data_IF_888660638458
#
_entry.id   IF_888660638458
#
_cell.length_a   1.000
_cell.length_b   1.000
_cell.length_c   1.000
_cell.angle_alpha   90.00
_cell.angle_beta   90.00
_cell.angle_gamma   90.00
#
_symmetry.space_group_name_H-M   'P 1'
#
loop_
_entity.id
_entity.type
_entity.pdbx_description
1 polymer ?
#
# COMPACT_ATOMS: atom_id res chain seq x y z
N UNK A 1 33.69 27.30 8.07
CA UNK A 1 33.08 25.52 7.96
C UNK A 1 33.81 24.71 8.43
N UNK A 2 34.00 23.99 8.83
CA UNK A 2 34.52 22.61 9.84
C UNK A 2 35.50 21.50 9.15
N UNK A 3 36.70 21.73 9.40
CA UNK A 3 37.46 20.05 8.07
C UNK A 3 36.66 19.23 8.38
N UNK A 4 36.26 19.05 9.60
CA UNK A 4 35.17 17.44 9.69
C UNK A 4 33.69 17.41 8.61
N UNK A 5 33.56 18.37 8.52
CA UNK A 5 32.29 18.42 7.71
C UNK A 5 32.91 18.34 5.77
N UNK A 6 33.43 18.82 5.46
CA UNK A 6 34.55 18.72 4.15
C UNK A 6 34.69 17.09 3.83
N UNK A 7 35.40 16.79 4.94
CA UNK A 7 36.11 15.00 4.99
C UNK A 7 34.64 14.42 5.10
N UNK A 8 33.49 14.04 5.44
CA UNK A 8 32.51 13.69 5.59
C UNK A 8 31.79 13.75 4.09
N UNK A 9 31.43 14.99 3.25
CA UNK A 9 31.13 15.49 2.08
C UNK A 9 32.00 14.51 1.03
N UNK A 10 33.69 14.49 1.39
CA UNK A 10 34.46 13.95 0.61
C UNK A 10 34.19 12.43 0.66
N UNK A 11 34.06 11.86 1.64
CA UNK A 11 33.65 10.19 1.82
C UNK A 11 32.22 9.93 1.47
N UNK A 12 31.28 10.84 1.12
CA UNK A 12 29.86 10.65 0.99
C UNK A 12 29.78 11.12 -0.82
N UNK A 13 30.90 11.76 -0.96
CA UNK A 13 30.92 11.83 -2.53
C UNK A 13 31.36 10.32 -3.70
N UNK A 14 32.51 9.68 -3.14
CA UNK A 14 33.48 8.30 -2.82
C UNK A 14 32.76 7.50 -3.00
N UNK A 15 31.36 7.41 -1.50
CA UNK A 15 30.68 5.89 -1.46
C UNK A 15 29.78 6.03 -2.84
N UNK A 16 28.84 7.66 -3.04
CA UNK A 16 28.35 7.70 -4.22
C UNK A 16 28.64 7.09 -5.10
N UNK A 17 29.52 7.38 -6.08
CA UNK A 17 30.70 7.11 -7.16
C UNK A 17 30.65 5.75 -7.17
N UNK A 18 31.05 4.72 -6.26
CA UNK A 18 31.25 3.83 -5.89
C UNK A 18 30.16 3.06 -6.46
N UNK A 19 28.87 3.35 -5.49
CA UNK A 19 27.17 2.94 -5.47
C UNK A 19 27.33 2.85 -7.21
N UNK A 20 27.24 4.12 -7.92
CA UNK A 20 26.72 4.52 -9.01
C UNK A 20 27.62 3.20 -10.27
N UNK A 21 29.24 3.18 -10.08
CA UNK A 21 29.86 2.23 -10.77
C UNK A 21 29.32 0.87 -10.13
N UNK A 22 29.37 0.25 -9.40
CA UNK A 22 28.50 -0.99 -8.70
C UNK A 22 27.41 -1.92 -9.49
N UNK A 23 25.94 -0.53 -9.57
CA UNK A 23 25.00 -0.10 -10.25
C UNK A 23 24.91 -0.67 -11.89
N UNK A 24 26.02 0.31 -12.39
CA UNK A 24 26.21 0.28 -13.67
C UNK A 24 26.54 -1.22 -13.84
N UNK A 25 27.67 -1.87 -13.37
CA UNK A 25 28.06 -3.00 -13.87
C UNK A 25 27.68 -3.97 -13.09
N UNK A 26 26.48 -4.40 -12.32
CA UNK A 26 25.19 -5.10 -12.29
C UNK A 26 24.38 -5.39 -13.52
N UNK A 27 23.86 -4.03 -13.94
CA UNK A 27 23.09 -4.06 -15.09
C UNK A 27 24.03 -4.40 -16.48
N UNK A 28 25.71 -4.29 -16.32
CA UNK A 28 26.04 -4.76 -17.85
C UNK A 28 26.30 -6.67 -17.48
N UNK A 29 25.98 -6.82 -16.15
CA UNK A 29 26.51 -8.40 -16.26
C UNK A 29 24.85 -8.98 -16.21
N UNK A 30 23.90 -8.52 -15.62
CA UNK A 30 22.37 -8.98 -15.83
C UNK A 30 22.47 -8.72 -17.56
N UNK A 31 22.65 -8.16 -18.25
CA UNK A 31 23.02 -7.58 -19.97
C UNK A 31 23.18 -9.04 -20.48
N UNK A 32 24.69 -9.30 -20.03
CA UNK A 32 25.42 -10.25 -20.42
C UNK A 32 24.55 -11.67 -20.14
N UNK A 33 23.88 -12.04 -18.93
CA UNK A 33 23.66 -13.16 -18.45
C UNK A 33 22.50 -13.27 -19.21
N UNK A 34 21.68 -12.72 -19.37
CA UNK A 34 20.37 -13.07 -20.68
C UNK A 34 20.92 -12.80 -22.06
N UNK A 35 21.44 -12.52 -22.76
CA UNK A 35 22.47 -12.46 -23.75
C UNK A 35 22.41 -14.16 -23.83
N UNK A 36 23.43 -14.46 -22.51
CA UNK A 36 23.96 -15.49 -22.89
C UNK A 36 22.78 -17.07 -22.46
N UNK A 37 21.65 -17.00 -21.87
CA UNK A 37 20.43 -17.73 -21.43
C UNK A 37 19.82 -17.58 -22.53
N UNK A 38 19.89 -16.46 -23.52
CA UNK A 38 19.28 -16.42 -25.04
C UNK A 38 19.79 -17.30 -25.86
N UNK A 39 21.27 -17.72 -25.92
CA UNK A 39 22.16 -18.52 -26.74
C UNK A 39 22.49 -20.00 -26.55
N UNK A 40 21.96 -19.94 -25.15
CA UNK A 40 21.83 -21.46 -24.43
C UNK A 40 20.58 -22.48 -25.28
N UNK A 41 19.64 -21.57 -25.55
CA UNK A 41 18.63 -22.15 -25.90
C UNK A 41 18.97 -23.06 -27.10
N UNK A 42 19.66 -22.31 -27.92
CA UNK A 42 20.01 -22.64 -29.44
C UNK A 42 20.90 -24.07 -29.48
N UNK A 43 21.30 -24.57 -28.40
CA UNK A 43 22.40 -25.80 -27.92
C UNK A 43 21.37 -27.27 -27.57
N UNK A 44 21.70 -28.32 -28.13
CA UNK A 44 21.25 -29.32 -27.94
C UNK A 44 21.61 -30.69 -27.02
N UNK A 45 22.90 -29.89 -26.12
CA UNK A 45 23.15 -30.69 -24.67
C UNK A 45 22.36 -30.22 -23.56
N UNK A 46 21.42 -30.99 -23.12
CA UNK A 46 20.54 -31.03 -22.47
C UNK A 46 21.25 -30.94 -21.04
N UNK A 47 21.88 -31.72 -20.39
CA UNK A 47 22.64 -31.77 -19.13
C UNK A 47 23.95 -30.78 -19.18
N UNK A 48 24.60 -30.48 -20.27
CA UNK A 48 25.48 -29.29 -19.53
C UNK A 48 24.36 -28.18 -19.63
N UNK A 49 23.26 -27.63 -20.90
CA UNK A 49 22.33 -26.52 -20.33
C UNK A 49 21.86 -26.35 -19.16
N UNK A 50 21.82 -27.46 -18.59
CA UNK A 50 20.95 -27.05 -16.87
C UNK A 50 21.77 -26.78 -15.88
N UNK A 51 23.19 -27.11 -16.34
CA UNK A 51 24.12 -26.87 -15.09
C UNK A 51 24.47 -25.17 -15.62
N UNK A 52 24.09 -24.99 -16.73
CA UNK A 52 24.66 -23.41 -17.00
C UNK A 52 23.87 -22.67 -16.77
N UNK A 53 22.37 -23.31 -16.91
CA UNK A 53 21.30 -22.53 -16.56
C UNK A 53 20.99 -22.17 -14.76
N UNK A 54 21.29 -23.48 -14.10
CA UNK A 54 21.51 -23.16 -12.33
C UNK A 54 22.54 -22.06 -12.00
N UNK A 55 23.51 -21.93 -12.80
CA UNK A 55 24.76 -21.25 -12.44
C UNK A 55 24.49 -19.90 -12.76
N UNK A 56 23.59 -19.70 -13.57
CA UNK A 56 23.16 -18.41 -14.60
C UNK A 56 21.91 -17.89 -13.29
N UNK A 57 21.29 -18.74 -12.50
CA UNK A 57 20.43 -18.47 -11.49
C UNK A 57 20.91 -18.08 -10.43
N UNK A 58 21.93 -18.71 -9.76
CA UNK A 58 22.67 -18.30 -8.68
C UNK A 58 23.60 -16.95 -9.04
N UNK A 59 23.74 -16.76 -9.75
CA UNK A 59 24.74 -15.80 -10.32
C UNK A 59 23.76 -14.20 -10.41
N UNK A 60 22.40 -14.62 -10.74
CA UNK A 60 21.29 -13.75 -10.99
C UNK A 60 20.47 -13.10 -9.52
N UNK A 61 20.53 -14.22 -8.74
CA UNK A 61 20.14 -14.17 -7.25
C UNK A 61 21.30 -13.30 -6.35
N UNK A 62 22.69 -13.79 -6.75
CA UNK A 62 23.31 -12.74 -5.72
C UNK A 62 23.55 -11.16 -6.21
N UNK A 63 23.13 -11.18 -7.90
CA UNK A 63 23.58 -10.07 -8.21
C UNK A 63 22.34 -9.01 -7.42
N UNK A 64 20.89 -9.85 -7.85
CA UNK A 64 19.86 -9.52 -6.69
C UNK A 64 20.11 -8.99 -5.14
N UNK A 65 20.39 -9.82 -5.01
CA UNK A 65 21.06 -9.30 -3.07
C UNK A 65 21.89 -8.28 -3.46
N UNK A 66 23.13 -7.93 -4.56
CA UNK A 66 23.74 -6.87 -4.06
C UNK A 66 22.64 -5.43 -4.47
N UNK A 67 22.12 -6.05 -5.46
CA UNK A 67 21.24 -4.47 -5.92
C UNK A 67 20.44 -4.06 -5.19
N UNK A 68 20.04 -5.09 -4.10
CA UNK A 68 19.22 -4.77 -2.83
C UNK A 68 19.70 -3.55 -1.87
N UNK A 69 21.10 -3.75 -1.82
CA UNK A 69 21.75 -2.84 -1.59
C UNK A 69 22.18 -1.42 -1.91
N UNK A 70 21.81 -1.26 -2.86
CA UNK A 70 22.00 0.35 -4.22
C UNK A 70 21.01 1.13 -4.16
N UNK A 71 21.46 1.81 -4.38
CA UNK A 71 20.47 3.26 -4.46
C UNK A 71 19.50 2.52 -5.19
N UNK A 72 18.11 2.59 -5.21
CA UNK A 72 17.42 2.33 -6.31
C UNK A 72 16.58 4.07 -6.68
N UNK A 73 16.54 4.27 -7.75
CA UNK A 73 15.54 5.07 -8.15
C UNK A 73 14.32 5.61 -7.64
N UNK A 74 14.09 6.67 -7.06
CA UNK A 74 12.96 6.72 -6.83
C UNK A 74 11.58 6.51 -7.91
N UNK A 75 10.82 6.18 -7.62
CA UNK A 75 8.84 6.51 -8.21
C UNK A 75 8.70 7.85 -8.68
N UNK A 76 8.02 8.48 -9.88
CA UNK A 76 7.90 9.61 -9.82
C UNK A 76 7.12 10.27 -8.73
N UNK A 77 6.06 9.80 -8.20
CA UNK A 77 5.32 10.61 -7.23
C UNK A 77 6.63 10.94 -5.97
N UNK A 78 7.59 10.08 -5.67
CA UNK A 78 8.52 10.14 -4.37
C UNK A 78 9.10 10.94 -4.86
N UNK A 79 9.90 11.21 -6.07
CA UNK A 79 10.52 12.40 -6.18
C UNK A 79 9.61 13.71 -6.85
N UNK A 80 8.64 13.45 -7.01
CA UNK A 80 7.72 14.70 -7.04
C UNK A 80 7.63 15.33 -5.30
N UNK A 81 7.40 14.28 -4.17
CA UNK A 81 7.32 15.14 -2.96
C UNK A 81 8.40 15.28 -2.72
N UNK A 82 9.44 14.57 -2.50
CA UNK A 82 10.54 14.24 -1.87
C UNK A 82 11.84 14.93 -2.55
N UNK A 83 11.81 15.21 -3.85
CA UNK A 83 13.07 15.57 -4.80
C UNK A 83 13.89 14.57 -5.02
N UNK A 84 15.16 14.81 -5.40
CA UNK A 84 16.19 13.58 -6.03
C UNK A 84 16.69 13.15 -4.17
N UNK A 85 15.71 13.15 -3.43
CA UNK A 85 16.54 12.67 -1.89
C UNK A 85 16.35 11.17 -2.13
N UNK A 86 17.43 10.25 -2.35
CA UNK A 86 18.01 8.94 -1.93
C UNK A 86 17.35 8.81 -0.55
N UNK A 87 15.82 7.96 -0.68
CA UNK A 87 14.87 7.19 0.37
C UNK A 87 15.42 5.52 0.80
N UNK A 88 16.73 5.25 -0.11
CA UNK A 88 16.99 3.57 0.36
C UNK A 88 17.99 3.52 1.92
N UNK A 89 17.10 2.91 2.34
CA UNK A 89 17.47 1.90 3.50
C UNK A 89 18.56 1.11 3.21
N UNK A 90 19.62 0.96 3.28
CA UNK A 90 20.66 0.02 2.83
C UNK A 90 20.65 -0.71 3.91
N UNK A 91 20.21 -0.82 5.20
CA UNK A 91 20.54 -1.73 6.14
C UNK A 91 19.28 -2.50 6.37
N UNK A 92 19.10 -4.06 6.10
CA UNK A 92 17.90 -5.18 6.19
C UNK A 92 17.36 -4.54 7.75
N UNK A 93 17.71 -4.07 8.92
CA UNK A 93 17.90 -3.80 9.98
C UNK A 93 16.84 -2.44 10.34
N UNK A 94 16.96 -1.70 9.09
CA UNK A 94 16.43 -0.18 9.10
C UNK A 94 15.27 -0.48 8.39
N UNK A 95 15.23 -1.37 7.03
CA UNK A 95 14.27 -1.55 6.41
C UNK A 95 13.10 -2.24 7.64
N UNK A 96 13.28 -3.46 7.81
CA UNK A 96 12.47 -3.85 9.33
C UNK A 96 11.96 -2.48 10.50
N UNK A 97 12.99 -1.80 10.54
CA UNK A 97 12.62 -0.69 12.08
C UNK A 97 11.39 0.18 11.36
N UNK A 98 11.94 0.74 9.98
CA UNK A 98 10.86 1.62 9.16
C UNK A 98 9.30 0.70 9.11
N UNK A 99 9.70 -0.13 8.50
CA UNK A 99 8.22 -1.33 8.27
C UNK A 99 7.32 -1.13 9.48
N UNK A 100 7.97 -1.51 10.68
CA UNK A 100 7.49 -1.58 12.39
C UNK A 100 6.88 -0.74 12.41
N UNK A 101 7.43 0.72 12.11
CA UNK A 101 6.88 2.02 12.56
C UNK A 101 5.97 2.98 11.72
N UNK A 102 5.96 1.99 10.34
CA UNK A 102 5.00 2.18 9.31
C UNK A 102 3.37 1.19 10.01
N UNK A 103 3.55 0.02 10.60
CA UNK A 103 2.86 -0.73 11.32
C UNK A 103 2.22 0.02 12.41
N UNK A 104 3.00 0.46 12.95
CA UNK A 104 2.77 0.78 14.69
C UNK A 104 1.74 2.18 14.17
N UNK A 105 2.33 3.24 13.33
CA UNK A 105 1.68 4.43 13.08
C UNK A 105 0.21 4.78 12.06
N UNK A 106 0.28 3.14 11.56
CA UNK A 106 -1.07 2.87 10.56
C UNK A 106 -2.14 2.40 12.53
N UNK A 107 -1.64 1.47 13.13
CA UNK A 107 -2.47 1.06 14.26
C UNK A 107 -2.76 2.32 15.50
N UNK A 108 -1.66 2.90 15.76
CA UNK A 108 -2.02 4.95 16.31
C UNK A 108 -2.87 5.78 16.20
N UNK A 109 -3.07 5.53 14.82
CA UNK A 109 -3.60 6.49 13.97
C UNK A 109 -5.02 6.09 13.37
N UNK A 110 -5.34 4.46 13.44
CA UNK A 110 -6.83 4.43 13.52
C UNK A 110 -7.30 4.33 15.00
N UNK A 111 -6.43 4.23 15.86
CA UNK A 111 -7.24 4.17 16.95
C UNK A 111 -7.45 5.37 17.48
N UNK A 112 -6.83 6.74 17.06
CA UNK A 112 -7.10 8.05 17.33
C UNK A 112 -8.52 8.31 16.48
N UNK A 113 -8.55 8.05 15.12
CA UNK A 113 -9.74 8.58 14.58
C UNK A 113 -11.27 7.64 14.99
N UNK A 114 -10.57 6.26 15.49
CA UNK A 114 -12.00 5.87 16.19
C UNK A 114 -12.01 6.99 17.02
N UNK A 115 -11.86 7.03 18.15
CA UNK A 115 -11.69 7.67 19.38
C UNK A 115 -12.71 9.34 18.59
N UNK A 116 -12.08 9.82 17.47
CA UNK A 116 -12.46 10.92 17.32
C UNK A 116 -13.50 11.14 16.53
N UNK A 117 -13.72 10.34 15.33
CA UNK A 117 -15.09 9.77 14.78
C UNK A 117 -16.54 9.47 15.99
N UNK A 118 -15.81 8.69 16.44
CA UNK A 118 -16.79 8.25 17.89
C UNK A 118 -17.69 10.07 18.41
N UNK A 119 -16.02 10.79 19.04
CA UNK A 119 -16.66 11.94 19.29
C UNK A 119 -17.46 12.65 19.04
N UNK A 120 -17.12 13.16 17.34
CA UNK A 120 -17.73 13.96 16.54
C UNK A 120 -19.43 13.43 15.92
N UNK A 121 -19.68 11.80 16.69
CA UNK A 121 -20.59 11.33 16.07
C UNK A 121 -22.05 11.33 17.36
N UNK A 122 -21.71 11.49 18.80
CA UNK A 122 -22.17 10.61 19.54
C UNK A 122 -22.09 11.79 20.42
N UNK A 123 -21.07 13.10 20.97
CA UNK A 123 -20.92 13.89 22.19
C UNK A 123 -20.38 14.87 21.48
N UNK A 124 -20.29 15.87 20.19
CA UNK A 124 -20.08 17.21 19.60
C UNK A 124 -20.70 17.16 18.29
N UNK A 125 -21.57 18.01 17.94
CA UNK A 125 -21.68 18.56 16.32
C UNK A 125 -21.07 19.84 16.04
N UNK A 126 -20.23 19.71 15.98
CA UNK A 126 -19.85 21.45 15.77
C UNK A 126 -19.15 20.82 14.36
N UNK A 127 -18.77 21.80 13.25
CA UNK A 127 -18.47 22.10 11.84
C UNK A 127 -16.86 22.03 12.25
N UNK A 128 -16.77 22.58 13.22
CA UNK A 128 -15.30 23.10 13.28
C UNK A 128 -14.78 21.77 13.58
N UNK A 129 -15.25 20.84 14.53
CA UNK A 129 -14.60 19.39 14.36
C UNK A 129 -14.20 18.59 13.91
N UNK A 130 -15.11 18.73 13.18
CA UNK A 130 -15.57 17.48 11.57
C UNK A 130 -14.26 18.12 10.70
N UNK A 131 -14.41 19.83 10.20
CA UNK A 131 -13.25 20.07 9.66
C UNK A 131 -12.29 19.48 10.56
N UNK A 132 -11.67 19.92 11.31
CA UNK A 132 -10.03 18.96 12.24
C UNK A 132 -10.16 17.45 12.21
N UNK A 133 -11.14 16.60 11.92
CA UNK A 133 -11.43 15.62 12.05
C UNK A 133 -10.88 15.27 10.40
N UNK A 134 -11.70 15.66 9.23
CA UNK A 134 -11.46 15.60 7.92
C UNK A 134 -10.18 16.05 7.31
N UNK A 135 -9.22 16.97 8.06
CA UNK A 135 -7.94 17.17 7.67
C UNK A 135 -7.12 16.73 8.32
N UNK A 136 -7.33 15.96 9.37
CA UNK A 136 -6.71 14.72 10.06
C UNK A 136 -7.02 13.02 9.14
N UNK A 137 -8.14 13.08 8.73
CA UNK A 137 -7.75 12.20 7.84
C UNK A 137 -7.17 12.39 6.30
N UNK A 138 -7.12 13.65 5.62
CA UNK A 138 -6.12 14.08 4.57
C UNK A 138 -4.92 13.74 4.84
N UNK A 139 -4.53 14.57 6.34
CA UNK A 139 -2.96 14.43 6.63
C UNK A 139 -2.55 12.79 6.77
N UNK A 140 -3.80 11.54 7.23
CA UNK A 140 -3.49 10.15 7.31
C UNK A 140 -2.83 9.50 6.02
N UNK A 141 -4.02 9.58 5.13
CA UNK A 141 -3.78 8.90 4.06
C UNK A 141 -3.02 9.71 2.89
N UNK A 142 -2.22 10.97 2.72
CA UNK A 142 -1.49 11.41 2.68
C UNK A 142 0.22 11.56 3.11
N UNK A 143 0.66 10.56 4.23
CA UNK A 143 1.19 10.09 4.88
C UNK A 143 1.51 8.63 4.55
N UNK A 144 0.58 7.93 4.51
CA UNK A 144 0.52 6.69 3.76
C UNK A 144 0.69 6.66 2.72
N UNK A 145 0.38 7.40 1.58
CA UNK A 145 1.00 7.71 0.08
C UNK A 145 2.59 7.30 0.35
N UNK A 146 3.02 8.51 1.16
CA UNK A 146 4.49 9.44 1.43
C UNK A 146 5.21 7.53 1.95
N UNK A 147 4.51 7.34 3.08
CA UNK A 147 5.29 5.86 3.86
C UNK A 147 5.43 4.57 2.82
N UNK A 148 4.43 4.39 2.23
CA UNK A 148 4.31 3.41 0.99
C UNK A 148 5.17 2.96 0.17
N UNK A 149 5.04 4.50 -0.53
CA UNK A 149 6.16 4.94 -1.69
C UNK A 149 8.03 4.47 -1.24
N UNK A 150 7.91 4.75 -0.16
CA UNK A 150 9.12 4.64 0.85
C UNK A 150 9.94 2.86 0.78
N UNK A 151 8.28 2.22 1.23
CA UNK A 151 8.35 1.03 1.38
C UNK A 151 8.47 0.29 -0.29
N UNK A 152 8.22 0.35 -1.02
CA UNK A 152 8.00 -0.26 -2.63
C UNK A 152 9.16 0.47 -2.68
N UNK A 153 10.17 1.20 -2.72
CA UNK A 153 11.61 1.48 -3.24
C UNK A 153 12.41 0.77 -2.38
N UNK A 154 12.51 0.37 -0.94
CA UNK A 154 12.89 -0.54 -0.08
C UNK A 154 12.69 -2.62 -0.41
N UNK A 155 11.72 -2.72 -1.09
CA UNK A 155 11.70 -3.78 -1.43
C UNK A 155 10.19 -4.45 -0.90
N UNK A 156 9.20 -3.62 -0.53
CA UNK A 156 7.98 -4.13 -0.09
C UNK A 156 6.86 -4.18 -1.20
N UNK A 157 6.40 -5.36 -1.06
CA UNK A 157 4.98 -5.63 -2.58
C UNK A 157 4.13 -5.61 -2.48
N UNK A 158 3.57 -3.75 -2.20
CA UNK A 158 2.28 -3.03 -2.27
C UNK A 158 1.66 -3.85 -3.35
N UNK A 159 0.10 -4.15 -3.53
CA UNK A 159 -0.24 -4.00 -5.06
C UNK A 159 -0.51 -2.76 -5.09
N UNK A 160 -0.58 -2.58 -6.81
CA UNK A 160 -0.99 -1.21 -6.62
C UNK A 160 -2.25 -0.60 -6.67
N UNK A 161 -3.22 -1.38 -6.50
CA UNK A 161 -4.82 -0.83 -5.95
C UNK A 161 -4.35 -0.41 -5.23
N UNK A 162 -3.75 -0.83 -3.41
CA UNK A 162 -3.71 -0.48 -2.29
C UNK A 162 -3.35 1.11 -2.17
N UNK A 163 -2.55 1.05 -2.95
CA UNK A 163 -2.03 2.30 -3.25
C UNK A 163 -2.60 3.45 -3.92
N UNK A 164 -2.98 2.93 -5.08
CA UNK A 164 -4.24 3.95 -5.18
C UNK A 164 -5.34 4.27 -4.67
N UNK A 165 -6.13 3.28 -3.97
CA UNK A 165 -7.06 3.71 -2.92
C UNK A 165 -6.91 4.69 -1.59
N UNK A 166 -5.30 4.50 -1.13
CA UNK A 166 -5.06 6.09 -0.24
C UNK A 166 -4.74 7.41 -1.16
N UNK A 167 -5.00 7.31 -2.56
CA UNK A 167 -4.55 8.78 -2.97
C UNK A 167 -6.40 8.89 -3.08
N UNK A 168 -7.23 8.12 -3.49
CA UNK A 168 -8.58 8.19 -3.75
C UNK A 168 -9.42 8.60 -2.66
N UNK A 169 -9.03 7.97 -1.55
CA UNK A 169 -9.29 8.32 0.31
C UNK A 169 -8.63 9.44 0.85
N UNK A 170 -7.41 10.24 0.40
CA UNK A 170 -7.02 11.75 0.59
C UNK A 170 -7.67 12.73 -0.16
N UNK A 171 -8.10 12.23 -1.46
CA UNK A 171 -9.43 13.29 -2.35
C UNK A 171 -10.49 13.37 -1.94
N UNK A 172 -11.45 12.05 -1.43
CA UNK A 172 -12.54 12.28 -1.01
C UNK A 172 -12.58 12.58 0.73
N UNK A 173 -11.43 12.79 1.30
CA UNK A 173 -11.70 13.32 2.13
C UNK A 173 -11.11 15.13 2.44
N UNK A 174 -10.44 15.53 1.30
CA UNK A 174 -10.13 17.08 0.89
C UNK A 174 -11.39 17.18 0.45
N UNK A 175 -12.15 17.00 -0.31
CA UNK A 175 -13.70 16.85 -0.71
C UNK A 175 -14.77 17.28 0.55
N UNK A 176 -14.55 15.89 1.46
CA UNK A 176 -15.50 16.41 2.61
C UNK A 176 -15.19 17.60 3.71
N UNK A 177 -13.56 17.70 3.34
CA UNK A 177 -13.28 19.26 4.24
C UNK A 177 -13.78 20.43 3.77
N UNK A 178 -13.45 20.74 2.38
CA UNK A 178 -14.39 21.06 1.36
C UNK A 178 -15.51 21.77 1.26
N UNK A 179 -15.95 20.86 2.23
CA UNK A 179 -17.57 20.94 1.76
C UNK A 179 -18.10 22.02 2.78
N UNK A 180 -19.13 23.17 2.15
CA UNK A 180 -19.86 23.72 3.28
C UNK A 180 -20.50 23.48 3.87
N UNK A 181 -20.52 24.57 5.31
CA UNK A 181 -21.76 23.73 6.18
C UNK A 181 -22.95 24.58 5.40
N UNK A 182 -24.12 23.38 5.13
CA UNK A 182 -25.37 23.20 4.71
C UNK A 182 -26.27 22.13 4.92
N UNK A 183 -27.36 21.73 4.68
CA UNK A 183 -28.54 21.21 4.72
C UNK A 183 -28.13 19.66 4.08
N UNK A 184 -27.21 19.73 3.29
CA UNK A 184 -26.69 18.68 2.20
C UNK A 184 -25.62 17.69 3.18
N UNK A 185 -24.69 18.54 3.79
CA UNK A 185 -23.97 18.52 4.52
C UNK A 185 -24.33 17.66 5.41
N UNK A 186 -24.98 18.51 5.91
CA UNK A 186 -25.63 17.69 7.49
C UNK A 186 -26.51 16.54 7.11
N UNK A 187 -27.54 16.26 6.27
CA UNK A 187 -28.00 15.38 5.92
C UNK A 187 -26.85 13.95 5.72
N UNK A 188 -25.62 14.02 5.26
CA UNK A 188 -24.79 12.88 4.89
C UNK A 188 -23.47 13.35 6.26
N UNK A 189 -23.43 14.01 7.21
CA UNK A 189 -22.78 13.79 8.04
C UNK A 189 -22.80 12.89 8.99
N UNK A 190 -24.13 11.92 9.45
CA UNK A 190 -24.16 11.13 10.17
C UNK A 190 -23.77 9.79 10.04
N UNK A 191 -24.62 9.64 8.50
CA UNK A 191 -23.93 8.46 7.61
C UNK A 191 -22.12 8.29 7.44
N UNK A 192 -21.38 9.74 7.25
CA UNK A 192 -20.05 9.78 6.87
C UNK A 192 -19.18 8.62 7.91
N UNK A 193 -19.58 10.08 9.37
CA UNK A 193 -19.42 9.57 10.85
C UNK A 193 -19.09 8.07 11.00
N UNK A 194 -20.29 7.27 10.83
CA UNK A 194 -20.77 6.44 11.17
C UNK A 194 -20.30 5.08 10.36
N UNK A 195 -19.96 5.72 9.02
CA UNK A 195 -18.74 4.58 7.99
C UNK A 195 -17.58 4.91 8.07
N UNK A 196 -16.65 6.22 8.76
CA UNK A 196 -15.62 6.36 9.42
C UNK A 196 -15.23 5.65 10.96
N UNK A 197 -16.37 5.53 11.86
CA UNK A 197 -15.72 4.26 12.52
C UNK A 197 -16.03 2.96 12.46
N UNK A 198 -16.82 2.80 11.55
CA UNK A 198 -16.83 1.37 11.14
C UNK A 198 -15.41 0.89 10.26
N UNK A 199 -14.71 2.04 9.41
CA UNK A 199 -13.90 1.98 8.88
C UNK A 199 -12.56 1.68 9.85
N UNK A 200 -12.52 2.43 10.28
CA UNK A 200 -11.64 2.58 11.80
C UNK A 200 -11.54 1.06 12.74
N UNK A 201 -12.66 0.68 12.92
CA UNK A 201 -13.11 -1.15 13.37
C UNK A 201 -12.03 -2.21 12.81
N UNK A 202 -12.67 -2.05 10.93
CA UNK A 202 -12.08 -3.13 10.56
C UNK A 202 -10.78 -2.59 9.95
N UNK A 203 -10.12 -1.49 9.98
CA UNK A 203 -8.53 -1.67 10.01
C UNK A 203 -7.64 -2.07 11.02
N UNK A 204 -8.71 -2.00 12.37
CA UNK A 204 -8.15 -2.23 13.52
C UNK A 204 -7.94 -3.96 14.04
N UNK A 205 -9.33 -4.78 12.71
CA UNK A 205 -9.74 -6.12 12.90
C UNK A 205 -8.57 -6.59 12.11
N UNK A 206 -7.90 -6.25 10.47
CA UNK A 206 -7.43 -5.84 9.71
C UNK A 206 -5.77 -5.91 10.27
N UNK A 207 -5.80 -5.22 10.92
CA UNK A 207 -4.08 -5.23 11.45
C UNK A 207 -3.79 -6.39 12.87
N UNK A 208 -4.74 -7.17 13.65
CA UNK A 208 -4.70 -8.15 14.43
C UNK A 208 -4.45 -9.06 13.75
N UNK A 209 -5.56 -9.31 13.02
CA UNK A 209 -5.70 -10.76 12.29
C UNK A 209 -4.22 -10.77 11.09
N UNK A 210 -4.02 -9.77 10.29
CA UNK A 210 -2.89 -10.54 9.51
C UNK A 210 -1.43 -10.17 9.80
N UNK A 211 -1.31 -9.20 10.58
CA UNK A 211 -0.29 -9.20 11.51
C UNK A 211 0.73 -10.68 12.40
N UNK A 212 -0.66 -11.40 12.45
CA UNK A 212 -0.79 -12.82 13.54
C UNK A 212 -0.34 -13.81 11.73
N UNK A 213 -1.22 -13.99 10.97
CA UNK A 213 -0.82 -14.44 9.70
C UNK A 213 0.67 -14.36 9.43
N UNK A 214 0.72 -13.02 8.76
CA UNK A 214 2.18 -12.47 8.56
C UNK A 214 3.67 -13.32 9.85
N UNK A 215 3.06 -13.34 10.55
CA UNK A 215 4.18 -13.39 11.43
C UNK A 215 3.89 -15.34 11.56
N UNK A 216 3.25 -15.76 11.83
CA UNK A 216 3.16 -17.45 11.24
C UNK A 216 4.15 -17.85 10.16
N UNK A 217 3.48 -16.73 8.95
CA UNK A 217 4.16 -17.31 7.83
C UNK A 217 5.86 -17.31 7.44
N UNK A 218 6.25 -15.88 8.37
CA UNK A 218 7.44 -15.63 8.42
C UNK A 218 8.59 -17.05 8.91
N UNK A 219 7.71 -17.16 10.11
CA UNK A 219 8.06 -18.56 10.67
C UNK A 219 8.34 -19.79 9.63
N UNK A 220 7.18 -19.88 9.54
CA UNK A 220 7.42 -21.01 8.31
C UNK A 220 8.30 -20.89 7.21
N UNK A 221 9.26 -19.85 6.51
CA UNK A 221 9.79 -19.17 5.57
C UNK A 221 8.35 -19.19 4.32
N UNK A 222 7.27 -19.42 4.54
CA UNK A 222 6.65 -18.92 3.32
C UNK A 222 6.29 -17.71 2.57
N UNK A 223 6.81 -16.47 3.10
CA UNK A 223 6.81 -15.22 3.15
C UNK A 223 7.54 -14.42 3.22
N UNK A 224 7.98 -13.01 2.57
CA UNK A 224 8.99 -12.39 2.73
C UNK A 224 9.10 -11.76 3.67
N UNK A 225 9.92 -11.14 4.16
CA UNK A 225 10.21 -10.60 5.61
C UNK A 225 9.55 -8.92 5.70
N UNK A 226 9.46 -8.20 4.43
CA UNK A 226 9.18 -6.71 3.87
C UNK A 226 7.53 -7.06 3.45
N UNK A 227 6.68 -8.14 3.57
CA UNK A 227 5.58 -7.98 3.69
C UNK A 227 4.33 -7.28 4.23
N UNK A 228 3.38 -6.06 4.21
CA UNK A 228 2.58 -5.48 5.21
C UNK A 228 1.48 -5.70 5.67
N UNK A 229 0.92 -5.10 6.64
CA UNK A 229 -0.88 -5.78 6.24
C UNK A 229 -1.50 -4.34 5.60
N UNK A 230 -2.65 -5.22 4.80
CA UNK A 230 -2.94 -3.86 4.06
C UNK A 230 -4.97 -3.97 4.48
N UNK A 231 -5.10 -2.57 4.12
CA UNK A 231 -6.99 -2.54 4.10
C UNK A 231 -7.47 -3.70 3.47
N UNK A 232 -7.34 -4.69 2.58
CA UNK A 232 -8.21 -5.71 1.99
C UNK A 232 -7.70 -6.99 2.43
N UNK A 233 -8.04 -8.42 1.30
CA UNK A 233 -7.58 -9.17 1.59
C UNK A 233 -6.84 -9.82 0.30
N UNK A 234 -5.66 -10.67 0.99
CA UNK A 234 -4.69 -11.59 0.06
C UNK A 234 -4.76 -12.80 0.25
N UNK A 235 -4.21 -13.53 -0.56
CA UNK A 235 -4.29 -14.79 -1.25
C UNK A 235 -3.75 -15.73 0.38
N UNK A 236 -2.57 -15.29 0.77
CA UNK A 236 -1.94 -15.43 1.99
C UNK A 236 -2.82 -16.16 3.32
N UNK A 237 -3.72 -14.90 3.47
CA UNK A 237 -4.85 -15.16 4.59
C UNK A 237 -6.04 -16.30 4.86
N UNK A 238 -5.94 -17.13 3.75
CA UNK A 238 -6.68 -18.10 3.69
C UNK A 238 -6.35 -19.30 5.00
N UNK A 239 -5.33 -19.37 5.28
CA UNK A 239 -4.86 -20.12 6.21
C UNK A 239 -5.21 -20.25 7.30
N UNK A 240 -5.77 -18.91 7.48
CA UNK A 240 -6.39 -18.89 9.14
C UNK A 240 -8.08 -18.26 9.23
N UNK A 241 -9.02 -18.28 8.13
CA UNK A 241 -10.09 -18.57 7.96
C UNK A 241 -10.97 -16.63 7.23
N UNK A 242 -11.98 -16.66 6.75
CA UNK A 242 -12.78 -16.16 6.23
C UNK A 242 -13.15 -15.35 6.93
N UNK A 243 -12.90 -14.97 8.25
CA UNK A 243 -13.45 -14.09 9.08
C UNK A 243 -13.42 -12.50 8.84
N UNK A 244 -12.42 -12.45 8.45
CA UNK A 244 -12.11 -10.95 7.86
C UNK A 244 -13.04 -11.04 6.56
N UNK A 245 -13.31 -11.34 5.72
CA UNK A 245 -14.44 -11.27 4.89
C UNK A 245 -15.56 -10.93 4.53
N UNK A 246 -16.80 -11.34 5.86
CA UNK A 246 -17.72 -10.64 5.74
C UNK A 246 -17.64 -9.23 6.15
N UNK A 247 -16.41 -9.02 7.22
CA UNK A 247 -16.42 -7.32 7.38
C UNK A 247 -15.37 -6.43 6.03
N UNK A 248 -14.76 -7.23 5.29
CA UNK A 248 -14.90 -6.08 4.45
C UNK A 248 -15.70 -6.08 3.36
N UNK A 249 -16.52 -7.36 2.68
CA UNK A 249 -18.16 -7.34 1.81
C UNK A 249 -18.95 -6.15 2.40
N UNK A 250 -19.05 -6.28 3.58
CA UNK A 250 -19.95 -5.08 4.33
C UNK A 250 -19.51 -3.72 4.20
N UNK A 251 -18.18 -3.46 4.59
CA UNK A 251 -17.64 -2.31 4.23
C UNK A 251 -17.78 -1.95 2.44
N UNK A 252 -17.30 -2.82 2.07
CA UNK A 252 -17.31 -2.62 0.03
C UNK A 252 -19.12 -2.30 0.09
N UNK A 253 -19.98 -2.92 0.47
CA UNK A 253 -21.78 -2.41 0.33
C UNK A 253 -21.67 -1.11 0.72
N UNK A 254 -20.93 -0.95 1.89
CA UNK A 254 -21.15 0.60 2.78
C UNK A 254 -20.84 1.56 1.74
N UNK A 255 -19.78 1.63 1.42
CA UNK A 255 -18.97 2.49 0.25
C UNK A 255 -20.10 2.52 -1.06
N UNK A 256 -20.70 1.58 -1.47
CA UNK A 256 -21.62 1.80 -2.55
C UNK A 256 -22.75 2.04 -2.23
N UNK A 257 -23.18 2.02 -0.91
CA UNK A 257 -24.64 2.69 -0.13
C UNK A 257 -24.32 4.12 -0.23
N UNK A 258 -23.06 4.83 0.39
CA UNK A 258 -22.67 5.89 0.78
C UNK A 258 -22.59 6.81 -0.58
N UNK A 259 -22.47 6.06 -1.90
CA UNK A 259 -22.13 6.23 -3.25
C UNK A 259 -23.74 6.74 -4.06
N UNK A 260 -24.09 5.79 -3.63
CA UNK A 260 -25.89 5.78 -3.92
C UNK A 260 -26.65 7.37 -3.38
N UNK A 261 -26.57 6.71 -2.18
CA UNK A 261 -27.25 8.33 -1.64
C UNK A 261 -26.36 9.86 -1.28
N UNK A 262 -25.00 9.74 -2.17
CA UNK A 262 -24.72 11.13 -2.90
C UNK A 262 -25.33 11.43 -4.16
N UNK A 263 -24.86 10.44 -4.77
CA UNK A 263 -25.65 10.59 -6.28
C UNK A 263 -27.34 11.24 -6.11
N UNK A 264 -27.99 10.02 -5.03
CA UNK A 264 -29.64 10.71 -5.00
C UNK A 264 -29.61 11.97 -4.63
N UNK A 265 -28.60 12.33 -3.55
CA UNK A 265 -28.33 14.14 -2.82
C UNK A 265 -28.40 14.77 -4.03
N UNK A 266 -27.22 14.78 -4.97
CA UNK A 266 -26.93 15.42 -6.34
C UNK A 266 -28.46 15.47 -7.56
N UNK A 267 -29.14 14.97 -7.20
CA UNK A 267 -30.12 14.97 -8.32
C UNK A 267 -31.45 15.55 -7.69
N UNK A 268 -30.98 16.43 -5.95
CA UNK A 268 -31.79 17.54 -5.90
C UNK A 268 -32.17 18.69 -6.28
N UNK A 269 -32.87 19.42 -6.80
CA UNK A 269 -32.95 20.41 -7.37
C UNK A 269 -31.99 21.83 -6.50
N UNK A 270 -31.68 21.81 -5.05
CA UNK A 270 -31.34 22.30 -4.07
C UNK A 270 -29.89 21.97 -4.61
N UNK A 271 -29.56 20.95 -4.49
CA UNK A 271 -28.31 20.42 -4.72
C UNK A 271 -27.02 21.97 -5.57
N UNK A 272 -26.43 22.49 -5.11
CA UNK A 272 -25.54 23.29 -6.16
C UNK A 272 -24.05 23.32 -5.54
N UNK A 273 -23.47 22.20 -4.91
CA UNK A 273 -22.77 21.40 -4.21
C UNK A 273 -22.14 20.42 -5.33
N UNK A 274 -20.71 20.53 -6.06
CA UNK A 274 -20.44 20.00 -6.62
C UNK A 274 -19.45 19.02 -6.07
N UNK A 275 -19.35 19.13 -4.49
CA UNK A 275 -18.48 18.17 -3.38
C UNK A 275 -19.57 16.87 -3.20
N UNK A 276 -20.59 17.10 -3.38
CA UNK A 276 -21.61 15.75 -3.33
C UNK A 276 -21.36 14.94 -4.30
N UNK A 277 -21.62 15.26 -5.81
CA UNK A 277 -20.52 14.24 -7.07
C UNK A 277 -19.45 13.71 -6.55
N UNK A 278 -18.85 14.46 -6.47
CA UNK A 278 -17.11 14.16 -6.48
C UNK A 278 -16.79 13.27 -5.28
N UNK A 279 -17.44 13.47 -4.03
CA UNK A 279 -17.82 12.16 -3.35
C UNK A 279 -18.46 11.42 -3.72
N UNK A 280 -19.46 10.96 -4.16
CA UNK A 280 -20.13 10.12 -4.42
C UNK A 280 -19.38 9.07 -6.03
N UNK A 281 -18.59 10.06 -6.53
CA UNK A 281 -17.75 9.36 -7.45
C UNK A 281 -16.55 8.57 -6.92
N UNK A 282 -16.12 9.07 -5.83
CA UNK A 282 -15.12 8.54 -5.22
C UNK A 282 -15.39 7.24 -4.74
N UNK A 283 -16.26 7.39 -3.31
CA UNK A 283 -17.26 6.00 -2.99
C UNK A 283 -17.30 5.15 -3.75
N UNK A 284 -17.89 5.06 -5.29
CA UNK A 284 -17.93 4.20 -6.24
C UNK A 284 -16.66 3.67 -6.62
N UNK A 285 -15.36 4.35 -6.83
CA UNK A 285 -14.51 4.25 -7.29
C UNK A 285 -13.65 3.10 -5.70
N UNK A 286 -13.55 3.45 -4.85
CA UNK A 286 -13.68 2.89 -3.98
C UNK A 286 -14.01 1.28 -4.12
N UNK A 287 -15.23 1.66 -3.87
CA UNK A 287 -16.42 0.08 -3.64
C UNK A 287 -15.83 -0.62 -4.88
N UNK A 288 -15.86 -0.32 -6.51
CA UNK A 288 -15.24 -0.99 -7.58
C UNK A 288 -13.97 -1.73 -7.55
N UNK A 289 -13.05 -0.68 -6.63
CA UNK A 289 -11.44 -1.42 -6.40
C UNK A 289 -11.72 -2.05 -5.24
N UNK A 290 -12.41 -2.16 -4.63
CA UNK A 290 -11.90 -2.67 -3.50
C UNK A 290 -12.84 -4.43 -3.56
N UNK A 291 -14.17 -4.10 -3.89
CA UNK A 291 -14.86 -5.18 -4.39
C UNK A 291 -14.41 -6.40 -5.50
N UNK A 292 -14.13 -5.37 -6.30
CA UNK A 292 -12.88 -6.62 -7.67
C UNK A 292 -11.54 -7.19 -7.26
N UNK A 293 -11.04 -6.65 -6.03
CA UNK A 293 -9.70 -7.33 -5.87
C UNK A 293 -9.98 -8.15 -4.91
N UNK A 294 -11.07 -7.91 -4.35
CA UNK A 294 -11.28 -8.82 -3.19
C UNK A 294 -11.89 -10.03 -3.86
N UNK A 295 -12.68 -9.98 -4.76
CA UNK A 295 -13.59 -11.05 -5.38
C UNK A 295 -12.19 -11.67 -6.25
N UNK A 296 -11.63 -11.05 -6.80
CA UNK A 296 -10.00 -11.83 -7.69
C UNK A 296 -9.58 -12.66 -6.94
N UNK A 297 -9.18 -12.56 -5.62
CA UNK A 297 -8.58 -12.81 -4.59
C UNK A 297 -9.34 -14.44 -4.08
N UNK A 298 -10.68 -14.08 -3.95
CA UNK A 298 -11.72 -15.42 -3.76
C UNK A 298 -11.81 -16.32 -4.91
N UNK A 299 -12.02 -15.37 -5.75
CA UNK A 299 -11.63 -16.79 -7.68
C UNK A 299 -10.36 -16.95 -7.58
N UNK A 300 -9.52 -16.46 -7.59
CA UNK A 300 -8.07 -17.56 -7.49
C UNK A 300 -7.91 -18.76 -6.59
N UNK A 301 -8.60 -18.35 -5.61
CA UNK A 301 -8.85 -19.42 -4.32
C UNK A 301 -9.64 -20.51 -4.63
N UNK A 302 -11.05 -20.31 -5.38
CA UNK A 302 -12.14 -21.13 -5.65
C UNK A 302 -11.13 -21.71 -6.87
N UNK A 303 -10.43 -21.32 -7.54
CA UNK A 303 -9.93 -22.33 -8.73
C UNK A 303 -8.77 -22.86 -8.34
N UNK A 304 -7.64 -22.62 -7.79
CA UNK A 304 -6.63 -23.51 -7.30
C UNK A 304 -7.45 -24.91 -6.30
N UNK A 305 -8.22 -24.67 -5.54
CA UNK A 305 -8.95 -25.69 -5.01
C UNK A 305 -9.52 -26.52 -5.81
N UNK A 306 -10.56 -26.48 -7.03
CA UNK A 306 -11.13 -26.94 -7.96
C UNK A 306 -9.80 -27.92 -8.59
N UNK A 307 -8.42 -27.15 -9.15
CA UNK A 307 -7.52 -27.84 -9.70
C UNK A 307 -6.68 -28.96 -8.84
N UNK A 308 -6.76 -28.70 -7.80
CA UNK A 308 -6.60 -29.78 -6.57
C UNK A 308 -7.22 -31.20 -6.60
N UNK A 309 -8.38 -30.41 -6.53
CA UNK A 309 -9.70 -32.07 -6.32
C UNK A 309 -9.83 -32.70 -7.65
N UNK A 310 -8.99 -32.03 -8.87
CA UNK A 310 -8.88 -32.55 -10.37
C UNK A 310 -7.77 -33.48 -10.38
N UNK A 311 -6.92 -33.25 -9.38
CA UNK A 311 -5.33 -33.56 -9.40
C UNK A 311 -5.47 -35.08 -8.36
N UNK A 312 -6.34 -35.23 -7.31
CA UNK A 312 -6.44 -36.10 -6.48
C UNK A 312 -7.33 -37.37 -7.25
#
# INVERSE_FOLDING_TARGET
>A
VTPHLLHIDKYLTYMTKLQDKCSSEITRQRKKLKELSVSLKDLEDVDAITEIEDSINDRSNAFSEMEAFLPKKNGLYLTLVLGNVNVTLLNKQSKFAYKDEYEKFKLALTVILFVFSFTCRFLFSYRALDALFNFLLVWYYCTLTIRESILITNGSRIKGWWVFHHYVSTFLSGVMLTWPEGALYQMFRNQFLTYCLYQSFVQFLQYYYQSGCLYRLRALGERHNMDLTVEGFQSWMWRGLTFLLPFLFFGHFWQLYNSITLFRMFQLPECKEWQVAMCGCSYMVLFMGNFFTTLGVVYQKYMNNQEKSKTL
#
